data_IF_791186033200
#
_entry.id   IF_791186033200
#
_cell.length_a   1.000
_cell.length_b   1.000
_cell.length_c   1.000
_cell.angle_alpha   90.00
_cell.angle_beta   90.00
_cell.angle_gamma   90.00
#
_symmetry.space_group_name_H-M   'P 1'
#
loop_
_entity.id
_entity.type
_entity.pdbx_description
1 polymer ?
#
# COMPACT_ATOMS: atom_id res chain seq x y z
N UNK A 1 10.02 -14.37 -12.61
CA UNK A 1 10.24 -15.82 -12.36
C UNK A 1 11.32 -15.91 -11.48
N UNK A 2 11.04 -16.62 -10.18
CA UNK A 2 12.31 -16.88 -9.18
C UNK A 2 12.57 -17.92 -8.93
N UNK A 3 12.02 -19.25 -9.57
CA UNK A 3 12.60 -20.45 -9.84
C UNK A 3 13.91 -20.77 -10.50
N UNK A 4 14.62 -21.19 -10.34
CA UNK A 4 15.53 -22.01 -11.17
C UNK A 4 15.93 -23.73 -11.47
N UNK A 5 14.49 -24.13 -11.30
CA UNK A 5 14.38 -25.69 -12.18
C UNK A 5 14.24 -25.73 -13.55
N UNK A 6 15.08 -26.78 -14.29
CA UNK A 6 15.41 -26.14 -15.79
C UNK A 6 14.06 -26.43 -16.39
N UNK A 7 12.74 -27.01 -16.19
CA UNK A 7 11.54 -27.03 -16.52
C UNK A 7 10.98 -26.05 -16.40
N UNK A 8 11.29 -25.20 -15.07
CA UNK A 8 10.98 -23.30 -14.83
C UNK A 8 11.66 -22.66 -16.48
N UNK A 9 12.89 -22.92 -16.48
CA UNK A 9 13.31 -21.84 -17.26
C UNK A 9 12.84 -22.22 -18.82
N UNK A 10 13.05 -23.59 -19.04
CA UNK A 10 12.60 -23.89 -20.34
C UNK A 10 10.65 -23.53 -21.01
N UNK A 11 10.04 -23.48 -19.82
CA UNK A 11 8.49 -23.27 -20.30
C UNK A 11 8.54 -21.30 -20.13
N UNK A 12 9.28 -20.71 -19.56
CA UNK A 12 9.70 -19.28 -19.79
C UNK A 12 10.02 -18.81 -20.92
N UNK A 13 11.37 -19.71 -21.44
CA UNK A 13 11.43 -19.71 -22.83
C UNK A 13 10.67 -19.75 -23.92
N UNK A 14 10.16 -20.84 -24.14
CA UNK A 14 8.81 -21.07 -24.68
C UNK A 14 7.73 -19.88 -24.62
N UNK A 15 7.38 -19.28 -23.30
CA UNK A 15 6.39 -18.07 -23.60
C UNK A 15 7.19 -17.32 -24.02
N UNK A 16 8.08 -16.61 -23.89
CA UNK A 16 8.88 -15.75 -24.62
C UNK A 16 8.99 -15.73 -26.22
N UNK A 17 9.23 -16.80 -26.64
CA UNK A 17 8.90 -17.10 -28.28
C UNK A 17 7.91 -16.82 -28.71
N UNK A 18 6.85 -16.74 -27.77
CA UNK A 18 5.48 -16.79 -27.88
C UNK A 18 5.29 -15.42 -27.83
N UNK A 19 5.53 -14.56 -27.13
CA UNK A 19 5.41 -13.02 -26.59
C UNK A 19 6.00 -12.10 -27.97
N UNK A 20 7.00 -12.15 -28.41
CA UNK A 20 7.85 -12.32 -29.31
C UNK A 20 7.25 -12.16 -30.99
N UNK A 21 6.99 -13.49 -31.03
CA UNK A 21 6.13 -13.82 -32.06
C UNK A 21 4.65 -12.92 -31.92
N UNK A 22 4.35 -12.28 -31.20
CA UNK A 22 3.05 -11.39 -31.17
C UNK A 22 1.64 -12.38 -31.13
N UNK A 23 0.93 -11.92 -29.88
CA UNK A 23 -0.55 -12.48 -29.78
C UNK A 23 -1.70 -12.07 -30.66
N UNK A 24 -2.66 -12.92 -31.19
CA UNK A 24 -3.46 -12.27 -32.74
C UNK A 24 -3.95 -11.46 -31.68
N UNK A 25 -4.81 -10.30 -32.49
CA UNK A 25 -5.12 -8.72 -31.90
C UNK A 25 -6.37 -8.74 -31.67
N UNK A 26 -7.14 -9.83 -31.80
CA UNK A 26 -8.19 -10.26 -31.16
C UNK A 26 -8.16 -10.77 -29.49
N UNK A 27 -6.75 -11.19 -29.05
CA UNK A 27 -6.41 -11.66 -27.89
C UNK A 27 -5.84 -10.58 -27.08
N UNK A 28 -6.19 -10.21 -25.93
CA UNK A 28 -5.97 -9.27 -24.66
C UNK A 28 -5.07 -10.56 -23.83
N UNK A 29 -3.90 -10.73 -23.97
CA UNK A 29 -3.03 -10.87 -22.97
C UNK A 29 -2.65 -10.57 -21.59
N UNK A 30 -3.44 -11.16 -20.22
CA UNK A 30 -3.16 -10.84 -19.36
C UNK A 30 -2.17 -11.51 -18.04
N UNK A 31 -1.08 -11.26 -18.02
CA UNK A 31 -0.23 -11.98 -17.00
C UNK A 31 0.13 -11.40 -15.76
N UNK A 32 -0.36 -11.85 -14.54
CA UNK A 32 0.07 -11.89 -13.48
C UNK A 32 1.07 -12.45 -12.74
N UNK A 33 1.68 -12.00 -11.66
CA UNK A 33 2.92 -12.86 -11.04
C UNK A 33 3.14 -12.14 -9.59
N UNK A 34 2.93 -12.59 -8.60
CA UNK A 34 3.45 -12.22 -7.24
C UNK A 34 4.72 -11.47 -7.22
N UNK A 35 5.83 -12.24 -7.81
CA UNK A 35 6.97 -12.11 -7.90
C UNK A 35 7.74 -12.25 -9.06
N UNK A 36 8.55 -11.28 -9.12
CA UNK A 36 9.53 -11.12 -10.93
C UNK A 36 10.75 -10.90 -10.44
N UNK A 37 11.66 -11.98 -10.85
CA UNK A 37 13.55 -11.66 -10.69
C UNK A 37 13.42 -10.04 -11.93
N UNK A 38 13.61 -8.61 -11.69
CA UNK A 38 13.41 -7.52 -12.90
C UNK A 38 15.21 -7.75 -13.34
N UNK A 39 16.24 -8.38 -12.98
CA UNK A 39 17.11 -8.81 -13.08
C UNK A 39 17.13 -9.71 -14.32
N UNK A 40 16.68 -10.67 -14.66
CA UNK A 40 16.56 -11.51 -15.54
C UNK A 40 16.27 -11.04 -16.87
N UNK A 41 16.40 -11.56 -17.97
CA UNK A 41 16.53 -11.51 -19.64
C UNK A 41 15.07 -11.45 -19.53
N UNK A 42 14.16 -12.53 -19.41
CA UNK A 42 12.85 -12.90 -19.94
C UNK A 42 12.01 -11.21 -19.13
N UNK A 43 11.99 -10.71 -17.96
CA UNK A 43 11.53 -9.26 -17.23
C UNK A 43 11.72 -8.41 -18.30
N UNK A 44 13.14 -8.29 -18.49
CA UNK A 44 13.63 -7.22 -19.22
C UNK A 44 12.69 -7.29 -20.92
N UNK A 45 13.04 -8.38 -21.22
CA UNK A 45 12.41 -8.54 -22.69
C UNK A 45 10.57 -8.34 -22.50
N UNK A 46 10.20 -8.97 -21.52
CA UNK A 46 8.15 -8.80 -21.42
C UNK A 46 7.84 -7.16 -21.25
N UNK A 47 8.80 -6.22 -20.44
CA UNK A 47 8.82 -5.34 -20.48
C UNK A 47 8.55 -4.00 -21.50
N UNK A 48 9.40 -4.74 -22.63
CA UNK A 48 9.66 -3.84 -23.85
C UNK A 48 8.37 -4.04 -24.92
N UNK A 49 7.91 -5.50 -24.57
CA UNK A 49 6.28 -5.97 -25.58
C UNK A 49 5.45 -5.63 -25.05
N UNK A 50 5.27 -5.37 -23.86
CA UNK A 50 3.97 -4.99 -22.70
C UNK A 50 3.79 -3.86 -22.55
N UNK A 51 2.47 -3.43 -21.58
CA UNK A 51 2.72 -2.34 -20.49
C UNK A 51 2.33 -3.35 -19.40
N UNK A 52 3.41 -3.02 -18.73
CA UNK A 52 4.03 -3.26 -17.32
C UNK A 52 4.15 -2.60 -16.08
N UNK A 53 2.79 -3.27 -15.04
CA UNK A 53 2.57 -2.21 -14.15
C UNK A 53 2.78 -2.91 -13.00
N UNK A 54 3.69 -2.55 -11.95
CA UNK A 54 4.12 -2.93 -10.61
C UNK A 54 3.43 -2.67 -9.44
N UNK A 55 3.23 -3.45 -8.62
CA UNK A 55 2.26 -3.30 -7.55
C UNK A 55 2.62 -3.75 -6.49
N UNK A 56 4.50 -3.32 -6.06
CA UNK A 56 5.34 -3.72 -5.11
C UNK A 56 4.80 -2.97 -3.53
N UNK A 57 4.69 -3.35 -2.58
CA UNK A 57 4.45 -3.41 -1.33
C UNK A 57 5.01 -2.53 -0.67
N UNK A 58 4.82 -1.11 -0.35
CA UNK A 58 5.51 -0.39 0.30
C UNK A 58 6.61 -0.97 1.58
N UNK A 59 7.52 -0.71 1.44
CA UNK A 59 8.46 -0.86 2.07
C UNK A 59 8.45 0.11 3.94
N UNK A 60 7.19 -0.19 4.68
CA UNK A 60 7.17 0.67 6.17
C UNK A 60 8.51 0.36 6.87
N UNK A 61 9.55 -0.37 6.97
CA UNK A 61 10.99 -0.32 7.39
C UNK A 61 11.58 1.16 7.36
N UNK A 62 11.05 1.88 6.04
CA UNK A 62 12.44 2.77 5.30
C UNK A 62 10.94 4.16 5.90
N UNK A 63 12.13 5.26 6.57
CA UNK A 63 12.06 6.19 7.01
C UNK A 63 10.84 7.40 5.95
N UNK A 64 11.54 6.75 4.87
CA UNK A 64 10.68 7.97 3.87
C UNK A 64 8.85 7.19 3.14
N UNK A 65 8.66 6.05 3.88
CA UNK A 65 7.67 5.17 3.22
C UNK A 65 6.29 5.64 3.08
N UNK A 66 5.82 7.02 3.99
CA UNK A 66 4.78 7.93 4.07
C UNK A 66 4.92 8.97 3.00
N UNK A 67 6.40 9.51 2.70
CA UNK A 67 6.07 10.12 1.59
C UNK A 67 6.10 9.31 -0.01
N UNK A 68 6.67 7.94 -0.23
CA UNK A 68 6.37 6.95 -1.35
C UNK A 68 4.20 6.74 -1.51
N UNK A 69 3.77 6.65 -0.25
CA UNK A 69 2.42 6.53 -1.07
C UNK A 69 1.65 7.46 -0.86
N UNK A 70 2.34 8.51 0.08
CA UNK A 70 1.65 10.42 -0.34
C UNK A 70 0.72 10.98 -1.88
N UNK A 71 1.52 10.29 -2.52
CA UNK A 71 1.50 11.14 -3.85
C UNK A 71 0.24 10.08 -4.86
N UNK A 72 0.29 8.35 -4.39
CA UNK A 72 -0.57 8.04 -4.47
C UNK A 72 -2.14 8.16 -4.15
N UNK A 73 -1.62 8.38 -2.64
CA UNK A 73 -3.40 8.75 -1.62
C UNK A 73 -3.65 10.43 -2.30
N UNK A 74 -2.89 10.93 -2.41
CA UNK A 74 -3.58 12.18 -3.08
C UNK A 74 -4.14 12.09 -4.52
N UNK A 75 -3.67 11.43 -5.39
CA UNK A 75 -4.39 11.17 -6.81
C UNK A 75 -5.67 10.35 -6.69
N UNK A 76 -5.65 9.34 -5.46
CA UNK A 76 -7.10 8.57 -5.12
C UNK A 76 -7.83 10.05 -4.60
N UNK A 77 -7.85 10.27 -3.58
CA UNK A 77 -8.32 11.43 -2.98
C UNK A 77 -9.58 12.12 -4.02
N UNK A 78 -8.48 12.70 -4.99
CA UNK A 78 -8.64 13.53 -6.15
C UNK A 78 -9.91 12.56 -7.34
N UNK A 79 -9.41 11.47 -7.50
CA UNK A 79 -10.36 10.61 -8.14
C UNK A 79 -11.92 10.37 -6.97
N UNK A 80 -11.52 10.22 -6.30
CA UNK A 80 -12.64 10.33 -5.06
C UNK A 80 -13.55 11.33 -4.51
N UNK A 81 -12.95 12.32 -5.79
CA UNK A 81 -13.95 14.11 -5.29
C UNK A 81 -13.09 15.00 -4.45
N UNK A 82 -12.18 14.59 -3.67
CA UNK A 82 -11.89 15.32 -2.89
C UNK A 82 -10.42 15.82 -2.62
N UNK A 83 -9.53 16.46 -1.62
CA UNK A 83 -8.43 16.92 -1.35
C UNK A 83 -8.04 16.86 -0.02
N UNK A 84 -7.51 16.65 0.50
CA UNK A 84 -6.76 16.64 2.22
C UNK A 84 -6.23 18.00 2.38
N UNK A 85 -6.10 18.61 3.90
CA UNK A 85 -5.09 19.76 4.32
C UNK A 85 -3.96 18.61 4.55
N UNK A 86 -2.84 19.55 4.89
CA UNK A 86 -1.69 18.43 4.76
C UNK A 86 -1.58 17.53 6.04
N UNK A 87 -1.76 18.26 7.02
CA UNK A 87 -1.99 17.34 8.62
C UNK A 87 -2.96 16.47 8.16
N UNK A 88 -4.41 16.47 7.64
CA UNK A 88 -4.87 15.10 7.32
C UNK A 88 -4.89 14.16 6.79
N UNK A 89 -3.70 14.32 5.56
CA UNK A 89 -2.96 13.37 4.60
C UNK A 89 -2.23 12.42 5.53
N UNK A 90 -1.23 13.29 6.26
CA UNK A 90 -0.50 12.51 6.98
C UNK A 90 -0.83 12.02 8.05
N UNK A 91 -2.03 11.80 8.66
CA UNK A 91 -2.74 11.57 10.03
C UNK A 91 -3.93 10.22 9.11
N UNK A 92 -4.36 10.70 8.36
CA UNK A 92 -5.20 9.49 7.00
C UNK A 92 -3.86 8.24 7.03
N UNK A 93 -2.40 8.62 6.24
CA UNK A 93 -1.91 7.78 6.29
C UNK A 93 -1.26 6.94 7.27
N UNK A 94 -1.16 7.57 8.75
CA UNK A 94 -0.54 7.04 9.72
C UNK A 94 -1.93 6.05 10.43
N UNK A 95 -2.75 6.32 10.44
CA UNK A 95 -3.70 5.26 10.78
C UNK A 95 -4.10 4.12 9.58
N UNK A 96 -4.12 4.46 8.64
CA UNK A 96 -4.42 3.02 7.65
C UNK A 96 -3.12 2.17 7.48
N UNK A 97 -2.23 3.15 7.07
CA UNK A 97 -1.02 2.43 6.35
C UNK A 97 -0.74 2.28 5.27
N UNK A 98 0.09 1.07 5.03
CA UNK A 98 0.37 0.79 3.35
C UNK A 98 -0.28 -0.02 2.66
N UNK A 99 -1.33 -0.53 3.14
CA UNK A 99 -2.39 -1.39 2.36
C UNK A 99 -3.26 -0.70 1.80
N UNK A 100 -2.81 -0.86 0.36
CA UNK A 100 -3.79 0.05 -0.83
C UNK A 100 -5.35 -0.55 -1.20
N UNK A 101 -5.83 -1.15 -0.60
CA UNK A 101 -7.54 -1.68 -0.10
C UNK A 101 -7.70 -0.98 0.74
N UNK A 102 -7.41 -0.94 1.99
CA UNK A 102 -7.68 -0.09 2.78
C UNK A 102 -7.75 0.81 2.89
N UNK A 103 -6.79 1.91 2.41
CA UNK A 103 -6.30 3.07 1.61
C UNK A 103 -7.41 3.77 1.09
N UNK A 104 -7.85 2.69 -0.46
CA UNK A 104 -8.62 2.93 -1.04
C UNK A 104 -10.28 2.85 -0.43
N UNK A 105 -10.53 2.07 0.73
CA UNK A 105 -12.11 2.16 1.61
C UNK A 105 -12.60 3.13 1.96
N UNK A 106 -11.15 3.73 2.71
CA UNK A 106 -10.97 4.65 4.05
C UNK A 106 -11.50 5.55 3.02
N UNK A 107 -10.73 5.87 2.22
CA UNK A 107 -11.30 7.15 1.07
C UNK A 107 -12.65 7.39 0.71
N UNK A 108 -12.98 6.10 0.06
CA UNK A 108 -13.94 6.14 -0.27
C UNK A 108 -15.20 6.82 0.80
N UNK A 109 -15.04 5.85 1.94
CA UNK A 109 -15.79 6.46 3.30
C UNK A 109 -15.72 7.83 3.52
N UNK A 110 -14.55 8.53 3.33
CA UNK A 110 -14.11 10.00 3.68
C UNK A 110 -15.13 10.56 2.78
N UNK A 111 -14.74 10.54 1.48
CA UNK A 111 -15.39 11.20 0.54
C UNK A 111 -17.41 11.34 0.61
N UNK A 112 -17.69 9.72 0.98
CA UNK A 112 -18.91 9.66 1.78
C UNK A 112 -19.53 10.77 2.94
N UNK A 113 -18.18 10.63 3.85
CA UNK A 113 -18.92 11.29 5.03
C UNK A 113 -18.71 13.03 4.51
N UNK A 114 -17.71 13.38 3.66
CA UNK A 114 -17.68 14.83 3.60
C UNK A 114 -18.75 15.08 2.60
N UNK A 115 -19.65 14.52 2.18
CA UNK A 115 -20.60 15.01 0.73
C UNK A 115 -20.34 16.10 0.19
N UNK A 116 -21.02 17.04 0.21
CA UNK A 116 -20.35 18.61 -1.10
C UNK A 116 -19.23 18.93 -0.55
N UNK A 117 -18.49 18.49 0.61
CA UNK A 117 -17.46 19.53 1.33
C UNK A 117 -16.43 18.76 0.50
N UNK A 118 -14.96 19.49 -0.12
CA UNK A 118 -14.11 18.91 -0.90
C UNK A 118 -13.08 18.76 -0.70
N UNK A 119 -12.71 19.12 0.71
CA UNK A 119 -11.58 19.35 1.63
C UNK A 119 -11.96 18.55 3.03
N UNK A 120 -11.06 17.28 2.99
CA UNK A 120 -10.99 16.80 4.30
C UNK A 120 -9.87 17.59 5.54
N UNK A 121 -10.17 17.88 6.52
CA UNK A 121 -9.54 18.14 7.94
C UNK A 121 -9.19 17.00 8.81
N UNK A 122 -8.09 17.08 9.85
CA UNK A 122 -7.91 16.46 10.73
C UNK A 122 -8.54 15.86 11.46
N UNK A 123 -9.65 16.78 11.60
CA UNK A 123 -11.02 16.39 12.65
C UNK A 123 -11.87 15.11 11.20
N UNK A 124 -12.10 15.52 10.52
CA UNK A 124 -12.86 14.81 9.64
C UNK A 124 -12.02 13.14 9.54
N UNK A 125 -10.72 12.92 9.22
CA UNK A 125 -10.13 11.91 9.71
C UNK A 125 -10.35 11.29 11.34
N UNK A 126 -10.27 11.95 11.94
CA UNK A 126 -10.30 11.40 13.40
C UNK A 126 -11.52 10.81 13.61
N UNK A 127 -12.50 11.26 12.71
CA UNK A 127 -14.14 11.20 12.79
C UNK A 127 -14.44 9.96 12.40
N UNK A 128 -13.76 9.59 11.23
CA UNK A 128 -14.39 8.38 10.27
C UNK A 128 -13.20 7.14 10.10
N UNK A 129 -12.47 7.40 9.83
CA UNK A 129 -10.90 7.14 9.68
C UNK A 129 -10.74 6.03 10.73
N UNK A 130 -11.02 4.54 10.63
CA UNK A 130 -10.44 3.54 11.86
C UNK A 130 -8.76 3.52 11.87
N UNK A 131 -8.52 3.35 13.08
CA UNK A 131 -6.80 2.92 12.98
C UNK A 131 -6.67 1.61 12.74
N UNK A 132 -5.86 1.29 12.11
CA UNK A 132 -5.88 0.14 11.85
C UNK A 132 -4.78 -0.69 12.81
N UNK A 133 -4.47 -1.98 13.43
CA UNK A 133 -3.46 -2.41 13.85
C UNK A 133 -2.35 -2.10 13.66
N UNK A 134 -1.44 -1.33 12.53
CA UNK A 134 -0.24 -1.24 12.09
C UNK A 134 -0.37 0.34 12.51
N UNK A 135 -1.42 1.00 12.26
CA UNK A 135 -1.45 2.61 12.68
C UNK A 135 -1.33 2.70 13.94
N UNK A 136 -1.96 1.65 14.88
CA UNK A 136 -1.59 1.90 16.55
C UNK A 136 -0.14 1.55 16.88
N UNK A 137 0.59 0.39 16.14
CA UNK A 137 1.94 0.29 16.24
C UNK A 137 2.69 1.41 16.15
N UNK A 138 2.34 2.54 15.03
CA UNK A 138 2.89 3.83 14.97
C UNK A 138 2.55 4.56 15.71
N UNK A 139 1.52 4.74 16.47
CA UNK A 139 1.17 5.99 17.34
C UNK A 139 1.47 5.42 18.53
N UNK A 140 2.29 4.42 19.22
CA UNK A 140 2.81 4.05 20.00
C UNK A 140 4.25 4.27 19.83
N UNK A 141 4.90 4.25 18.64
CA UNK A 141 6.17 4.70 18.56
C UNK A 141 6.48 6.34 18.43
N UNK A 142 5.11 6.99 17.83
CA UNK A 142 5.07 8.42 18.46
C UNK A 142 5.20 8.83 19.32
N UNK A 143 4.16 8.33 20.48
CA UNK A 143 4.57 8.71 21.93
C UNK A 143 5.19 8.55 22.75
N UNK A 144 6.06 7.54 22.03
CA UNK A 144 7.81 7.26 22.63
C UNK A 144 8.55 8.39 22.20
N UNK A 145 8.26 8.38 20.89
CA UNK A 145 9.54 9.31 20.58
C UNK A 145 9.31 10.91 20.93
N UNK A 146 8.12 10.97 21.11
CA UNK A 146 7.72 12.14 21.89
C UNK A 146 7.49 12.87 23.63
N UNK A 147 8.53 11.46 23.98
CA UNK A 147 8.47 11.29 25.21
C UNK A 147 7.45 10.91 26.09
N UNK A 148 6.07 11.25 25.55
CA UNK A 148 5.10 10.77 26.29
C UNK A 148 4.58 9.22 26.56
N UNK A 149 5.13 9.00 27.86
CA UNK A 149 5.23 7.84 28.61
C UNK A 149 3.90 7.51 29.07
N UNK A 150 2.36 8.11 29.83
CA UNK A 150 1.31 8.30 30.35
C UNK A 150 0.68 7.31 28.80
N UNK A 151 0.46 8.40 27.65
CA UNK A 151 0.42 8.07 26.24
C UNK A 151 0.30 6.74 25.95
N UNK A 152 1.87 6.03 25.84
CA UNK A 152 2.43 4.94 25.68
C UNK A 152 2.04 3.71 26.06
N UNK A 153 1.90 3.92 27.49
CA UNK A 153 1.82 2.91 28.59
C UNK A 153 -0.02 2.81 27.90
N UNK A 154 -0.56 3.79 27.82
CA UNK A 154 -1.69 3.12 27.66
C UNK A 154 -2.33 2.71 26.26
N UNK A 155 -1.64 3.29 25.44
CA UNK A 155 -1.60 2.60 24.31
C UNK A 155 -1.38 0.88 23.84
N UNK A 156 -0.07 0.66 24.68
CA UNK A 156 0.39 -0.95 25.02
C UNK A 156 -0.44 -1.57 25.97
N UNK A 157 -1.45 -0.63 26.80
CA UNK A 157 -2.36 -1.16 27.69
C UNK A 157 -3.89 -1.82 26.62
N UNK A 158 -3.87 -0.53 26.17
CA UNK A 158 -5.10 -1.24 25.17
C UNK A 158 -4.81 -2.30 23.99
N UNK A 159 -4.18 -2.61 23.96
CA UNK A 159 -3.47 -3.56 22.70
C UNK A 159 -2.92 -4.97 23.76
N UNK A 160 -3.11 -4.57 24.73
CA UNK A 160 -2.91 -6.01 25.53
C UNK A 160 -4.37 -6.38 26.18
N UNK A 161 -4.97 -5.52 26.20
CA UNK A 161 -6.52 -6.40 26.61
C UNK A 161 -7.33 -6.62 25.45
N UNK A 162 -7.06 -6.00 24.40
CA UNK A 162 -7.41 -6.68 22.77
C UNK A 162 -7.03 -7.97 22.68
N UNK A 163 -6.08 -8.64 23.23
CA UNK A 163 -5.35 -9.67 23.05
C UNK A 163 -4.55 -10.05 22.19
N UNK A 164 -4.05 -8.56 21.79
CA UNK A 164 -2.91 -8.84 20.81
C UNK A 164 -1.55 -9.56 21.58
N UNK A 165 -0.58 -10.11 20.72
CA UNK A 165 0.83 -10.62 21.34
C UNK A 165 1.44 -9.85 21.70
N UNK A 166 2.02 -9.46 22.80
CA UNK A 166 3.44 -8.34 23.23
C UNK A 166 4.32 -8.68 22.17
N UNK A 167 4.75 -9.63 21.54
CA UNK A 167 5.60 -10.13 20.11
C UNK A 167 5.02 -9.18 18.94
N UNK A 168 3.65 -9.14 19.01
CA UNK A 168 3.47 -8.34 17.89
C UNK A 168 3.16 -6.72 18.01
N UNK A 169 3.65 -6.36 19.51
CA UNK A 169 3.77 -5.17 19.56
C UNK A 169 5.42 -4.63 19.24
N UNK A 170 6.23 -5.27 19.80
CA UNK A 170 7.72 -5.26 19.23
C UNK A 170 8.15 -5.44 17.89
#
# INVERSE_FOLDING_TARGET
MTGRSETTLDAVGTLQEVLEAGVPPDVTLVLSASEVDKRRSFYKKLSALADVQVFDKVDISKDDWQRQIAGNVSQWAKEAGFTFDPEAQEEFILRVGVDTRQLRNELEKLSLYLGDRKRATISDVGAIVATTHTGVIFEIGRALTDRDLPRTIHLIEHQLAQGESAVGLL
#
